data_IF_569613752767
#
_entry.id   IF_569613752767
#
_cell.length_a   1.000
_cell.length_b   1.000
_cell.length_c   1.000
_cell.angle_alpha   90.00
_cell.angle_beta   90.00
_cell.angle_gamma   90.00
#
_symmetry.space_group_name_H-M   'P 1'
#
loop_
_entity.id
_entity.type
_entity.pdbx_description
1 polymer ?
#
# COMPACT_ATOMS: atom_id res chain seq x y z
N UNK A 1 9.01 3.97 15.19
CA UNK A 1 9.29 3.77 14.23
C UNK A 1 8.13 4.70 13.60
N UNK A 2 7.90 4.91 11.96
CA UNK A 2 6.94 5.64 11.48
C UNK A 2 5.70 3.93 11.78
N UNK A 3 6.14 3.32 11.35
CA UNK A 3 5.21 1.75 11.19
C UNK A 3 4.86 1.75 12.95
N UNK A 4 5.46 1.67 14.03
CA UNK A 4 5.26 1.46 15.07
C UNK A 4 3.87 2.75 15.61
N UNK A 5 3.63 3.35 15.13
CA UNK A 5 2.69 4.96 15.10
C UNK A 5 1.54 4.88 14.11
N UNK A 6 1.64 4.24 13.49
CA UNK A 6 0.14 3.92 12.24
C UNK A 6 -0.97 3.64 13.06
N UNK A 7 -0.97 3.08 14.30
CA UNK A 7 -2.34 2.93 14.93
C UNK A 7 -2.91 4.07 15.50
N UNK A 8 -2.02 5.21 15.52
CA UNK A 8 -2.55 6.09 16.30
C UNK A 8 -3.58 7.01 15.60
N UNK A 9 -2.44 7.20 13.84
CA UNK A 9 -2.56 8.03 13.50
C UNK A 9 -4.22 7.83 12.64
N UNK A 10 -4.44 6.59 12.18
CA UNK A 10 -5.45 5.73 11.25
C UNK A 10 -6.68 6.17 11.95
N UNK A 11 -6.70 5.92 12.85
CA UNK A 11 -7.97 6.56 13.95
C UNK A 11 -9.50 7.13 13.20
N UNK A 12 -8.37 8.15 13.17
CA UNK A 12 -9.82 9.40 12.07
C UNK A 12 -9.79 8.99 10.42
N UNK A 13 -8.25 8.78 10.00
CA UNK A 13 -8.72 7.93 8.33
C UNK A 13 -9.49 7.38 8.36
N UNK A 14 -10.36 6.27 8.61
CA UNK A 14 -10.58 4.81 8.43
C UNK A 14 -11.80 4.58 9.39
N UNK A 15 -12.34 3.55 8.39
CA UNK A 15 -13.62 2.86 9.12
C UNK A 15 -14.91 3.72 8.75
N UNK A 16 -15.89 3.04 9.67
CA UNK A 16 -17.37 4.13 9.16
C UNK A 16 -17.42 5.15 8.71
N UNK A 17 -16.69 6.74 9.88
CA UNK A 17 -16.72 7.44 9.56
C UNK A 17 -16.71 7.93 8.03
N UNK A 18 -15.38 7.27 7.57
CA UNK A 18 -14.43 7.80 6.40
C UNK A 18 -15.49 7.54 5.28
N UNK A 19 -16.03 6.27 5.36
CA UNK A 19 -16.60 5.71 4.48
C UNK A 19 -17.34 6.16 4.18
N UNK A 20 -18.03 6.62 5.51
CA UNK A 20 -19.55 7.94 5.04
C UNK A 20 -19.00 9.34 4.45
N UNK A 21 -18.12 9.73 4.82
CA UNK A 21 -17.26 10.99 4.25
C UNK A 21 -16.98 10.37 2.58
N UNK A 22 -16.23 9.68 2.23
CA UNK A 22 -16.29 8.95 1.25
C UNK A 22 -17.62 8.88 0.26
N UNK A 23 -18.24 8.56 0.64
CA UNK A 23 -19.80 8.46 0.38
C UNK A 23 -20.45 9.54 -0.11
N UNK A 24 -20.11 11.28 0.15
CA UNK A 24 -20.51 12.29 0.40
C UNK A 24 -19.63 12.78 -0.84
N UNK A 25 -18.22 12.83 -0.55
CA UNK A 25 -17.17 13.68 -1.47
C UNK A 25 -16.57 12.90 -2.42
N UNK A 26 -15.89 11.49 -2.21
CA UNK A 26 -15.85 10.65 -3.54
C UNK A 26 -16.25 9.48 -3.48
N UNK A 27 -17.72 9.16 -3.85
CA UNK A 27 -18.65 8.36 -4.54
C UNK A 27 -17.99 7.06 -5.19
N UNK A 28 -17.52 7.93 -6.18
CA UNK A 28 -17.20 7.28 -7.20
C UNK A 28 -15.65 6.40 -7.12
N UNK A 29 -14.48 6.85 -5.83
CA UNK A 29 -13.96 5.97 -5.85
C UNK A 29 -14.41 4.66 -4.82
N UNK A 30 -15.25 4.72 -3.98
CA UNK A 30 -15.84 3.49 -2.99
C UNK A 30 -16.22 2.51 -4.08
N UNK A 31 -17.25 3.06 -5.26
CA UNK A 31 -17.62 2.41 -6.38
C UNK A 31 -17.05 1.72 -7.00
N UNK A 32 -15.66 2.03 -7.12
CA UNK A 32 -14.83 1.71 -8.34
C UNK A 32 -14.05 0.76 -7.59
N UNK A 33 -13.54 0.79 -6.17
CA UNK A 33 -13.12 -0.19 -5.57
C UNK A 33 -13.73 -1.54 -5.45
N UNK A 34 -15.17 -1.03 -5.29
CA UNK A 34 -16.14 -2.46 -4.65
C UNK A 34 -16.58 -2.97 -6.28
N UNK A 35 -16.41 -2.31 -7.50
CA UNK A 35 -16.51 -2.86 -8.70
C UNK A 35 -15.50 -3.86 -8.90
N UNK A 36 -14.27 -3.69 -8.76
CA UNK A 36 -12.88 -4.30 -8.84
C UNK A 36 -12.69 -5.98 -7.61
N UNK A 37 -13.19 -5.10 -6.86
CA UNK A 37 -13.46 -6.70 -5.73
C UNK A 37 -14.19 -7.30 -6.01
N UNK A 38 -15.03 -6.96 -6.18
CA UNK A 38 -16.80 -7.68 -6.45
C UNK A 38 -16.63 -8.89 -8.11
N UNK A 39 -15.90 -8.21 -8.96
CA UNK A 39 -15.22 -8.50 -10.16
C UNK A 39 -14.30 -9.62 -10.10
N UNK A 40 -13.64 -9.28 -9.47
CA UNK A 40 -12.58 -10.34 -8.45
C UNK A 40 -13.09 -11.40 -8.32
N UNK A 41 -13.92 -11.37 -7.41
CA UNK A 41 -14.79 -12.64 -6.59
C UNK A 41 -15.35 -13.78 -7.95
N UNK A 42 -16.07 -12.78 -8.93
CA UNK A 42 -16.84 -13.41 -10.00
C UNK A 42 -15.65 -14.22 -10.71
N UNK A 43 -14.79 -13.50 -11.27
CA UNK A 43 -13.66 -14.18 -12.02
C UNK A 43 -12.96 -15.65 -10.96
N UNK A 44 -12.98 -15.61 -10.04
CA UNK A 44 -12.58 -16.77 -8.99
C UNK A 44 -13.15 -18.04 -9.81
N UNK A 45 -12.48 -18.77 -10.31
CA UNK A 45 -12.52 -20.21 -10.54
C UNK A 45 -13.68 -21.09 -9.20
N UNK A 46 -14.71 -21.88 -9.57
CA UNK A 46 -15.47 -22.22 -8.94
C UNK A 46 -14.81 -23.40 -8.36
N UNK A 47 -13.82 -24.03 -8.69
CA UNK A 47 -12.62 -25.23 -7.93
C UNK A 47 -11.60 -24.46 -7.09
N UNK A 48 -11.20 -23.20 -7.19
CA UNK A 48 -10.39 -22.77 -6.26
C UNK A 48 -10.91 -22.51 -5.00
N UNK A 49 -9.79 -22.31 -3.66
CA UNK A 49 -10.02 -22.19 -2.17
C UNK A 49 -11.42 -20.99 -2.36
N UNK A 50 -12.22 -21.07 -1.14
CA UNK A 50 -12.93 -20.33 -0.41
C UNK A 50 -12.48 -19.03 0.15
N UNK A 51 -11.49 -19.56 0.56
CA UNK A 51 -10.54 -18.51 1.80
C UNK A 51 -10.27 -17.08 0.75
N UNK A 52 -10.34 -15.75 1.33
CA UNK A 52 -10.20 -14.50 0.78
C UNK A 52 -9.26 -13.76 1.82
N UNK A 53 -8.11 -13.14 0.85
CA UNK A 53 -7.18 -12.45 2.24
C UNK A 53 -7.39 -11.11 1.94
N UNK A 54 -7.14 -10.07 2.49
CA UNK A 54 -7.09 -8.67 2.22
C UNK A 54 -5.96 -8.43 3.01
N UNK A 55 -4.92 -7.75 2.30
CA UNK A 55 -3.62 -7.22 2.68
C UNK A 55 -3.86 -5.92 2.82
N UNK A 56 -3.02 -5.31 3.98
CA UNK A 56 -3.37 -3.70 4.03
C UNK A 56 -4.92 -3.41 4.46
N UNK A 57 -5.74 -4.79 5.21
CA UNK A 57 -6.79 -4.22 5.26
C UNK A 57 -7.27 -2.99 6.48
N UNK A 58 -6.66 -2.57 7.09
CA UNK A 58 -7.07 -1.45 7.94
C UNK A 58 -8.47 -1.82 8.44
N UNK A 59 -9.20 -0.70 8.28
CA UNK A 59 -11.43 -1.19 8.87
C UNK A 59 -11.33 -1.09 7.25
N UNK A 60 -10.95 -2.27 6.54
CA UNK A 60 -11.77 -2.10 4.90
C UNK A 60 -12.51 -0.71 5.04
N UNK A 61 -12.07 0.04 4.94
CA UNK A 61 -12.79 1.44 4.54
C UNK A 61 -13.33 1.10 2.62
N UNK A 62 -12.71 0.93 2.28
CA UNK A 62 -12.93 0.47 0.78
C UNK A 62 -13.61 -0.44 -0.06
N UNK A 63 -12.72 -1.76 0.54
CA UNK A 63 -13.05 -2.93 0.39
C UNK A 63 -14.89 -3.49 1.16
N UNK A 64 -15.51 -3.87 -0.30
CA UNK A 64 -16.88 -4.11 0.87
C UNK A 64 -16.75 -5.66 1.68
N UNK A 65 -16.38 -5.27 2.85
CA UNK A 65 -15.76 -6.72 3.50
C UNK A 65 -17.51 -7.58 3.39
N UNK A 66 -18.31 -6.89 3.46
CA UNK A 66 -19.82 -7.66 3.62
C UNK A 66 -19.64 -8.30 2.27
N UNK A 67 -19.32 -8.26 1.51
CA UNK A 67 -19.54 -8.68 -0.10
C UNK A 67 -18.82 -10.30 -0.04
N UNK A 68 -17.17 -10.12 0.38
CA UNK A 68 -16.47 -10.43 0.62
C UNK A 68 -16.80 -11.73 1.71
N UNK A 69 -16.98 -11.46 2.43
CA UNK A 69 -17.30 -11.99 3.48
C UNK A 69 -18.53 -13.50 3.35
N UNK A 70 -19.64 -13.02 2.31
CA UNK A 70 -20.98 -13.52 1.73
C UNK A 70 -20.76 -14.71 1.07
N UNK A 71 -19.53 -14.22 -0.05
CA UNK A 71 -19.17 -14.83 -0.61
C UNK A 71 -17.61 -16.07 -0.84
N UNK A 72 -17.37 -16.39 0.75
CA UNK A 72 -16.31 -16.53 1.20
C UNK A 72 -16.24 -17.50 2.25
N UNK A 73 -15.72 -18.32 2.55
CA UNK A 73 -16.14 -19.28 3.73
C UNK A 73 -15.18 -18.65 4.89
N UNK A 74 -13.80 -18.23 4.94
CA UNK A 74 -13.27 -17.74 5.85
C UNK A 74 -12.54 -15.98 4.83
N UNK A 75 -12.86 -15.20 5.24
CA UNK A 75 -11.73 -13.92 5.08
C UNK A 75 -10.84 -13.74 6.39
N UNK A 76 -9.72 -13.50 5.55
CA UNK A 76 -8.24 -12.70 6.61
C UNK A 76 -7.97 -11.77 6.31
N UNK A 77 -8.05 -10.82 7.06
CA UNK A 77 -7.40 -9.30 7.21
C UNK A 77 -6.16 -9.41 7.51
N UNK A 78 -5.26 -8.62 7.25
CA UNK A 78 -4.18 -9.18 7.62
C UNK A 78 -3.87 -7.56 7.56
N UNK A 79 -3.02 -6.49 8.51
CA UNK A 79 -2.58 -5.55 8.71
C UNK A 79 -1.72 -5.30 9.69
N UNK A 80 -0.94 -4.09 10.17
CA UNK A 80 -0.51 -4.35 11.80
C UNK A 80 -1.18 -3.27 12.21
N UNK A 81 -2.23 -2.89 11.86
CA UNK A 81 -3.35 -2.14 12.97
C UNK A 81 -4.72 -3.25 12.90
N UNK A 82 -4.66 -3.70 14.10
CA UNK A 82 -5.34 -5.32 14.84
C UNK A 82 -6.56 -4.41 15.08
N UNK A 83 -6.64 -2.80 15.82
CA UNK A 83 -7.84 -2.64 15.99
C UNK A 83 -8.55 -1.69 14.94
N UNK A 84 -8.06 -1.34 14.15
CA UNK A 84 -8.90 -1.17 13.02
C UNK A 84 -9.40 -2.37 12.22
N UNK A 85 -8.77 -3.62 11.93
CA UNK A 85 -9.25 -4.38 11.40
C UNK A 85 -10.92 -5.51 12.13
N UNK A 86 -10.44 -5.04 13.81
CA UNK A 86 -12.15 -5.11 14.43
C UNK A 86 -13.13 -4.28 14.02
N UNK A 87 -12.49 -3.24 14.47
CA UNK A 87 -14.07 -2.23 13.84
C UNK A 87 -14.17 -2.42 12.44
N UNK A 88 -13.47 -2.89 11.64
CA UNK A 88 -14.09 -3.06 10.23
C UNK A 88 -15.07 -4.69 10.42
N UNK A 89 -14.63 -5.66 11.43
CA UNK A 89 -15.07 -6.75 11.72
C UNK A 89 -16.61 -6.39 12.32
N UNK A 90 -16.25 -5.37 13.06
CA UNK A 90 -17.65 -5.15 14.23
C UNK A 90 -18.92 -4.34 13.36
N UNK A 91 -18.32 -3.60 12.61
CA UNK A 91 -19.42 -2.82 11.48
C UNK A 91 -20.11 -4.11 10.58
N UNK A 92 -20.06 -4.98 10.49
CA UNK A 92 -20.53 -6.19 9.72
C UNK A 92 -21.94 -6.30 10.41
N UNK A 93 -22.99 -6.37 9.54
CA UNK A 93 -24.02 -6.36 10.85
C UNK A 93 -24.56 -7.75 10.92
N UNK A 94 -24.37 -8.61 10.15
CA UNK A 94 -24.42 -10.28 10.84
C UNK A 94 -23.51 -10.66 11.56
N UNK A 95 -23.96 -11.46 12.73
CA UNK A 95 -22.71 -12.24 13.57
C UNK A 95 -22.62 -13.53 13.00
N UNK A 96 -23.29 -13.89 11.47
CA UNK A 96 -22.65 -14.76 11.06
C UNK A 96 -21.58 -14.85 10.20
N UNK A 97 -21.52 -13.23 9.50
CA UNK A 97 -20.18 -12.66 8.90
C UNK A 97 -19.10 -12.11 9.29
N UNK A 98 -19.49 -12.21 10.66
CA UNK A 98 -18.18 -11.67 11.83
C UNK A 98 -17.25 -12.83 12.07
N UNK A 99 -18.69 -13.85 12.25
CA UNK A 99 -17.52 -14.86 12.60
C UNK A 99 -16.57 -15.71 11.39
N UNK A 100 -16.79 -15.29 10.28
CA UNK A 100 -15.65 -15.47 8.97
C UNK A 100 -14.81 -14.95 9.15
N UNK A 101 -14.41 -13.91 9.95
CA UNK A 101 -13.59 -13.12 9.60
C UNK A 101 -12.33 -14.10 10.86
N UNK A 102 -10.91 -13.65 10.45
CA UNK A 102 -9.84 -14.07 11.21
C UNK A 102 -8.90 -12.89 10.71
N UNK A 103 -8.23 -12.31 12.31
CA UNK A 103 -7.04 -11.35 11.66
C UNK A 103 -5.73 -12.02 12.19
N UNK A 104 -4.64 -11.42 11.26
CA UNK A 104 -3.40 -11.59 10.92
C UNK A 104 -2.58 -10.38 11.24
N UNK A 105 -2.01 -10.28 12.19
CA UNK A 105 -1.77 -8.73 12.85
C UNK A 105 0.06 -8.87 12.43
N UNK A 106 -0.16 -8.38 11.57
CA UNK A 106 1.47 -9.12 10.77
C UNK A 106 2.01 -7.48 9.75
N UNK A 107 3.39 -7.07 9.94
CA UNK A 107 4.00 -6.40 8.98
C UNK A 107 4.13 -7.27 7.19
N UNK A 108 3.40 -6.51 6.34
CA UNK A 108 3.38 -7.49 5.05
C UNK A 108 4.65 -7.50 4.08
N UNK A 109 5.39 -6.25 5.15
CA UNK A 109 6.25 -5.94 4.44
C UNK A 109 7.84 -7.21 4.52
N UNK A 110 7.31 -7.94 5.44
CA UNK A 110 8.36 -8.80 6.07
C UNK A 110 9.64 -8.36 6.90
N UNK A 111 9.18 -6.66 7.32
CA UNK A 111 10.13 -6.25 8.45
C UNK A 111 11.13 -5.30 7.60
N UNK A 112 10.86 -4.95 6.54
CA UNK A 112 11.71 -4.11 5.76
C UNK A 112 12.27 -2.74 6.52
N UNK A 113 10.58 -2.15 6.93
CA UNK A 113 11.49 -1.05 8.33
C UNK A 113 12.30 -1.16 9.39
N UNK A 114 12.13 -2.25 9.67
CA UNK A 114 12.77 -2.46 10.97
C UNK A 114 14.57 -3.00 10.74
N UNK A 115 14.46 -3.66 9.35
CA UNK A 115 15.39 -3.65 8.16
C UNK A 115 16.07 -2.61 8.38
N UNK A 116 15.65 -1.60 7.61
CA UNK A 116 16.02 -0.02 7.42
C UNK A 116 16.74 0.39 8.84
N UNK A 117 15.73 0.32 9.63
CA UNK A 117 16.06 0.78 10.53
C UNK A 117 17.11 0.30 11.57
N UNK A 118 17.31 -0.41 11.47
CA UNK A 118 18.74 -1.00 12.36
C UNK A 118 19.99 -0.97 11.73
N UNK A 119 19.43 -0.63 9.84
CA UNK A 119 20.95 0.21 9.38
C UNK A 119 21.25 1.33 9.74
N UNK A 120 20.27 2.41 9.62
CA UNK A 120 20.08 3.68 10.05
C UNK A 120 20.99 3.79 11.18
N UNK A 121 20.16 3.01 12.28
CA UNK A 121 21.32 3.65 13.38
C UNK A 121 22.49 3.36 13.87
N UNK A 122 23.11 2.90 12.87
CA UNK A 122 24.78 2.50 12.60
C UNK A 122 25.76 3.64 11.77
N UNK A 123 24.90 4.80 11.58
CA UNK A 123 25.95 5.65 11.08
C UNK A 123 25.37 7.05 11.75
N UNK A 124 26.61 7.89 11.97
CA UNK A 124 26.98 8.74 12.90
C UNK A 124 26.26 10.34 12.04
N UNK A 125 24.75 10.06 12.10
CA UNK A 125 24.03 11.00 10.50
C UNK A 125 24.57 12.58 11.50
N UNK A 126 25.06 13.07 12.68
CA UNK A 126 25.62 14.69 13.13
C UNK A 126 26.78 14.85 11.88
N UNK A 127 27.43 13.05 12.50
CA UNK A 127 28.79 13.69 12.17
C UNK A 127 28.51 13.48 10.17
N UNK A 128 28.12 12.74 9.95
CA UNK A 128 28.02 13.02 8.07
C UNK A 128 27.41 14.48 7.68
N UNK A 129 26.08 15.15 8.67
CA UNK A 129 25.92 16.06 8.10
C UNK A 129 26.90 17.27 8.31
N UNK A 130 27.89 17.49 9.02
CA UNK A 130 28.85 18.18 9.23
C UNK A 130 29.99 18.23 8.46
N UNK A 131 29.92 17.02 7.66
CA UNK A 131 30.70 16.68 6.54
C UNK A 131 30.48 16.95 5.78
N UNK A 132 28.83 17.54 5.41
CA UNK A 132 28.39 18.20 3.96
C UNK A 132 27.26 16.95 3.43
N UNK A 133 25.72 17.41 2.67
CA UNK A 133 24.89 16.97 2.43
C UNK A 133 25.50 15.73 1.40
N UNK A 134 26.37 15.76 0.81
CA UNK A 134 26.97 14.21 -0.24
C UNK A 134 27.21 13.35 0.54
N UNK A 135 28.01 13.46 2.21
CA UNK A 135 28.74 12.49 2.86
C UNK A 135 27.18 11.53 3.66
N UNK A 136 26.16 12.45 3.75
CA UNK A 136 24.83 12.07 4.25
C UNK A 136 24.38 11.45 3.37
N UNK A 137 24.10 11.96 2.48
CA UNK A 137 23.12 11.52 0.64
C UNK A 137 23.46 9.79 0.64
N UNK A 138 24.83 9.74 0.51
CA UNK A 138 25.81 9.03 0.16
C UNK A 138 25.97 7.84 1.01
N UNK A 139 25.49 8.17 2.46
CA UNK A 139 25.40 6.98 3.40
C UNK A 139 24.23 6.25 3.58
N UNK A 140 23.08 7.68 3.41
CA UNK A 140 21.70 7.04 2.67
C UNK A 140 21.22 5.99 2.17
N UNK A 141 22.08 6.55 0.93
CA UNK A 141 21.96 6.14 -0.35
C UNK A 141 22.50 4.30 0.15
N UNK A 142 23.65 3.94 0.82
CA UNK A 142 24.30 2.68 1.24
C UNK A 142 23.50 1.96 1.86
N UNK A 143 22.31 2.48 2.99
CA UNK A 143 21.36 2.25 3.70
C UNK A 143 20.45 1.53 2.91
N UNK A 144 19.86 1.94 2.32
CA UNK A 144 18.66 1.77 1.13
C UNK A 144 19.24 0.49 0.08
N UNK A 145 20.41 0.43 -0.33
CA UNK A 145 21.00 -0.53 -1.28
C UNK A 145 21.56 -1.73 -0.67
N UNK A 146 21.92 -1.68 1.20
CA UNK A 146 21.72 -2.44 1.32
C UNK A 146 20.78 -2.92 2.41
N UNK A 147 19.64 -2.24 2.91
CA UNK A 147 18.21 -3.01 3.36
C UNK A 147 18.34 -4.31 2.52
N UNK A 148 18.04 -5.38 3.73
CA UNK A 148 17.02 -6.31 3.13
C UNK A 148 15.70 -6.76 3.08
N UNK A 149 15.19 -6.46 1.47
CA UNK A 149 14.02 -6.94 0.86
C UNK A 149 13.40 -8.45 1.01
N UNK A 150 13.24 -8.63 2.30
CA UNK A 150 12.37 -10.31 1.56
C UNK A 150 11.59 -10.46 0.36
N UNK A 151 12.47 -11.38 -0.53
CA UNK A 151 10.70 -11.27 -2.00
C UNK A 151 10.84 -13.17 -2.18
N UNK A 152 9.29 -13.56 -1.61
CA UNK A 152 8.56 -13.04 -1.36
C UNK A 152 8.79 -13.04 0.15
N UNK A 153 8.29 -12.01 0.78
CA UNK A 153 7.84 -11.52 2.23
C UNK A 153 7.75 -12.97 2.93
N UNK A 154 7.85 -13.23 4.47
CA UNK A 154 7.66 -14.84 4.63
C UNK A 154 6.49 -14.44 6.43
N UNK A 155 5.36 -14.44 6.08
CA UNK A 155 4.75 -14.57 7.02
C UNK A 155 3.62 -15.97 7.88
N UNK A 156 4.13 -16.33 8.93
CA UNK A 156 3.83 -18.07 9.45
C UNK A 156 2.70 -18.70 9.21
N UNK A 157 1.44 -17.34 9.30
CA UNK A 157 0.17 -17.22 9.64
C UNK A 157 -0.50 -17.57 8.58
N UNK A 158 0.25 -17.03 7.15
CA UNK A 158 -0.18 -16.79 6.16
C UNK A 158 0.43 -18.09 4.78
N UNK A 159 0.01 -18.98 4.53
CA UNK A 159 0.40 -19.82 3.71
C UNK A 159 0.23 -19.93 2.31
N UNK A 160 1.22 -20.11 1.63
CA UNK A 160 1.04 -20.26 0.04
C UNK A 160 0.02 -21.04 -0.51
N UNK A 161 -0.62 -20.63 -1.84
CA UNK A 161 -1.89 -21.27 -2.30
C UNK A 161 -3.11 -21.34 -1.27
N UNK A 162 -3.23 -20.59 -0.22
CA UNK A 162 -4.31 -21.25 0.67
C UNK A 162 -5.57 -20.23 0.14
N UNK A 163 -5.47 -19.23 -0.68
CA UNK A 163 -6.28 -18.32 -0.97
C UNK A 163 -7.13 -18.46 -2.41
N UNK A 164 -8.21 -18.24 -2.74
CA UNK A 164 -9.16 -18.10 -4.30
C UNK A 164 -8.90 -16.59 -4.50
N UNK A 165 -8.79 -15.64 -3.55
CA UNK A 165 -8.75 -14.36 -3.55
C UNK A 165 -7.73 -13.64 -2.82
N UNK A 166 -7.31 -12.63 -3.46
CA UNK A 166 -6.11 -12.05 -2.37
C UNK A 166 -5.94 -10.34 -3.18
N UNK A 167 -6.90 -9.58 -1.82
CA UNK A 167 -7.06 -8.24 -1.83
C UNK A 167 -5.83 -7.45 -1.20
N UNK A 168 -5.02 -6.65 -2.36
CA UNK A 168 -4.06 -5.83 -2.11
C UNK A 168 -4.94 -4.44 -1.84
N UNK A 169 -4.89 -3.72 -0.54
CA UNK A 169 -5.89 -2.78 -0.66
C UNK A 169 -5.01 -1.31 -0.61
N UNK A 170 -4.61 -0.43 -1.11
CA UNK A 170 -4.39 0.96 -1.38
C UNK A 170 -2.89 1.03 -0.15
N UNK A 171 -1.82 -0.42 0.21
CA UNK A 171 -1.00 -0.48 1.18
C UNK A 171 0.63 -0.14 -0.22
N UNK A 172 0.21 -0.16 -1.03
CA UNK A 172 1.56 -0.66 -1.61
C UNK A 172 2.78 0.67 -1.33
N UNK A 173 1.81 2.17 -1.83
CA UNK A 173 3.01 2.77 -1.37
C UNK A 173 3.53 3.22 -0.13
N UNK A 174 2.85 2.81 1.06
CA UNK A 174 3.14 2.85 2.14
C UNK A 174 4.51 1.82 2.43
N UNK A 175 4.66 1.14 2.20
CA UNK A 175 5.61 -0.21 2.12
C UNK A 175 7.05 0.45 1.72
N UNK A 176 6.98 1.29 1.01
CA UNK A 176 8.19 2.00 0.92
C UNK A 176 8.33 3.34 0.82
N UNK A 177 7.30 4.50 1.34
CA UNK A 177 7.10 5.56 1.83
C UNK A 177 7.51 5.74 3.40
N UNK A 178 7.59 4.63 3.72
CA UNK A 178 7.59 5.01 5.40
C UNK A 178 9.01 4.64 5.63
N UNK A 179 9.53 3.90 5.61
CA UNK A 179 10.97 3.60 5.32
C UNK A 179 11.66 4.87 4.85
N UNK A 180 11.43 5.49 3.65
CA UNK A 180 12.02 6.24 2.70
C UNK A 180 11.99 7.96 3.78
N UNK A 181 10.74 8.12 4.56
CA UNK A 181 10.47 8.94 5.59
C UNK A 181 11.34 8.77 6.73
N UNK A 182 11.67 7.55 7.27
CA UNK A 182 12.23 7.47 8.44
C UNK A 182 13.95 7.69 7.85
N UNK A 183 14.42 7.57 6.88
CA UNK A 183 15.66 8.46 6.19
C UNK A 183 15.30 9.76 6.78
N UNK A 184 14.34 10.66 6.11
CA UNK A 184 14.43 12.03 5.67
C UNK A 184 14.10 12.36 7.50
N UNK A 185 13.39 11.78 8.57
CA UNK A 185 13.95 11.75 9.58
C UNK A 185 15.27 12.13 10.30
N UNK A 186 16.12 11.47 9.51
CA UNK A 186 17.75 11.43 10.14
C UNK A 186 18.15 12.90 9.50
N UNK A 187 17.68 13.09 8.50
CA UNK A 187 18.05 14.60 8.26
C UNK A 187 17.46 15.62 9.09
N UNK A 188 16.22 15.34 9.03
CA UNK A 188 15.66 16.54 9.65
C UNK A 188 15.93 16.93 11.30
N UNK A 189 16.81 15.93 11.77
CA UNK A 189 17.06 15.43 12.89
C UNK A 189 18.50 16.26 13.02
N UNK A 190 19.58 15.63 12.43
CA UNK A 190 20.79 15.95 12.07
C UNK A 190 21.09 17.18 11.67
N UNK A 191 20.26 18.04 10.77
CA UNK A 191 20.52 19.05 10.06
C UNK A 191 19.21 19.60 8.38
N UNK A 192 17.87 20.33 9.32
CA UNK A 192 17.04 20.67 8.44
C UNK A 192 17.40 21.33 7.30
N UNK A 193 18.30 21.55 6.94
CA UNK A 193 18.54 22.37 5.86
C UNK A 193 18.53 21.32 4.56
N UNK A 194 19.58 20.26 5.14
CA UNK A 194 19.08 18.96 4.10
C UNK A 194 18.31 18.28 3.56
N UNK A 195 17.01 18.45 3.91
CA UNK A 195 15.71 18.31 3.43
C UNK A 195 15.54 19.27 2.14
N UNK A 196 16.00 20.07 1.69
CA UNK A 196 16.17 20.62 0.38
C UNK A 196 17.31 20.33 -0.33
N UNK A 197 17.79 19.31 0.31
CA UNK A 197 18.96 19.26 -0.73
C UNK A 197 18.74 17.77 -1.37
N UNK A 198 18.13 17.03 -0.87
CA UNK A 198 17.92 15.17 -1.14
C UNK A 198 17.85 14.94 -2.61
N UNK A 199 16.92 16.52 -3.42
CA UNK A 199 16.83 16.07 -5.00
C UNK A 199 18.17 16.27 -5.83
N UNK A 200 19.05 16.85 -5.20
CA UNK A 200 20.18 17.11 -5.74
C UNK A 200 21.52 16.02 -5.74
N UNK A 201 21.18 14.99 -5.03
CA UNK A 201 22.31 14.10 -4.65
C UNK A 201 21.38 12.74 -5.25
N UNK A 202 22.15 12.70 -7.01
CA UNK A 202 21.71 11.19 -7.97
C UNK A 202 21.56 10.16 -7.30
N UNK A 203 22.41 9.68 -6.37
CA UNK A 203 23.09 8.10 -6.44
C UNK A 203 22.33 8.51 -5.27
N UNK A 204 21.50 9.00 -4.19
CA UNK A 204 20.46 8.57 -3.28
C UNK A 204 18.92 8.35 -3.86
N UNK A 205 19.31 8.94 -5.04
CA UNK A 205 17.90 9.13 -5.36
C UNK A 205 17.45 8.10 -6.66
N UNK A 206 18.67 7.37 -7.37
CA UNK A 206 18.62 5.95 -7.62
C UNK A 206 18.75 4.73 -6.76
N UNK A 207 19.18 4.90 -5.60
CA UNK A 207 19.02 3.98 -4.49
C UNK A 207 17.50 3.77 -3.94
N UNK A 208 17.04 5.12 -3.61
CA UNK A 208 15.41 5.21 -3.23
C UNK A 208 14.70 4.25 -4.29
N UNK A 209 15.24 4.71 -5.72
CA UNK A 209 14.27 4.27 -6.75
C UNK A 209 14.15 2.72 -6.91
N UNK A 210 15.12 2.09 -6.74
CA UNK A 210 15.59 0.71 -6.90
C UNK A 210 15.15 -0.03 -5.33
N UNK A 211 15.31 0.99 -4.43
CA UNK A 211 14.67 0.59 -2.91
C UNK A 211 13.32 0.30 -3.42
N UNK A 212 12.82 1.06 -4.28
CA UNK A 212 11.18 0.94 -4.27
C UNK A 212 10.52 -0.38 -5.13
N UNK A 213 11.36 -0.14 -6.30
CA UNK A 213 10.89 -1.36 -7.11
C UNK A 213 11.42 -2.62 -6.68
N UNK A 214 12.23 -2.97 -5.60
CA UNK A 214 12.56 -3.82 -4.52
C UNK A 214 11.60 -4.18 -4.06
N UNK A 215 10.84 -3.22 -3.42
CA UNK A 215 9.37 -3.68 -2.36
C UNK A 215 8.48 -3.85 -2.95
N UNK A 216 8.29 -3.40 -4.24
CA UNK A 216 7.10 -3.29 -5.51
C UNK A 216 7.05 -5.25 -5.45
N UNK A 217 8.17 -5.66 -6.30
CA UNK A 217 8.40 -6.99 -6.66
C UNK A 217 7.83 -7.61 -5.32
N UNK A 218 8.88 -7.56 -4.72
CA UNK A 218 8.46 -8.24 -3.43
C UNK A 218 6.92 -8.41 -2.35
N UNK A 219 6.41 -7.72 -3.00
CA UNK A 219 4.70 -7.48 -2.62
C UNK A 219 3.84 -8.18 -3.52
N UNK A 220 4.65 -8.00 -4.98
CA UNK A 220 3.14 -8.57 -5.97
C UNK A 220 4.07 -10.35 -5.86
N UNK A 221 5.46 -10.57 -5.99
CA UNK A 221 5.56 -12.27 -5.65
C UNK A 221 4.87 -12.69 -4.60
N UNK A 222 4.93 -11.91 -3.46
CA UNK A 222 3.76 -12.07 -2.15
C UNK A 222 2.30 -12.41 -2.38
N UNK A 223 1.75 -11.25 -3.09
CA UNK A 223 0.54 -11.63 -3.29
C UNK A 223 0.31 -12.97 -4.69
N UNK A 224 1.28 -13.47 -5.24
CA UNK A 224 1.10 -14.38 -6.00
C UNK A 224 1.45 -15.37 -5.37
N UNK A 225 1.95 -15.63 -4.17
CA UNK A 225 2.49 -16.85 -3.38
C UNK A 225 1.63 -17.20 -2.79
N UNK A 226 0.13 -16.20 -2.44
CA UNK A 226 -0.73 -16.29 -1.54
C UNK A 226 -1.79 -17.26 -2.28
N UNK A 227 -1.63 -17.42 -3.60
CA UNK A 227 -3.14 -17.56 -4.62
C UNK A 227 -2.99 -19.46 -4.82
N UNK A 228 -4.22 -19.55 -4.36
CA UNK A 228 -4.73 -20.77 -4.81
C UNK A 228 -4.44 -21.10 -6.34
N UNK A 229 -4.29 -22.47 -7.16
CA UNK A 229 -4.20 -22.62 -8.58
C UNK A 229 -5.51 -22.11 -9.31
N UNK A 230 -5.69 -21.10 -9.91
CA UNK A 230 -6.65 -20.07 -10.88
C UNK A 230 -7.68 -19.06 -9.99
N UNK A 231 -6.54 -18.92 -8.62
CA UNK A 231 -7.34 -17.78 -7.97
C UNK A 231 -6.74 -16.48 -8.12
N UNK A 232 -7.54 -15.31 -7.69
CA UNK A 232 -7.63 -13.97 -8.29
C UNK A 232 -6.95 -13.07 -7.42
N UNK A 233 -5.92 -12.37 -7.77
CA UNK A 233 -5.38 -10.88 -7.08
C UNK A 233 -6.18 -9.80 -7.75
N UNK A 234 -6.59 -9.32 -6.31
CA UNK A 234 -6.92 -7.86 -6.90
C UNK A 234 -6.16 -6.51 -6.31
N UNK A 235 -5.46 -5.68 -6.66
CA UNK A 235 -4.50 -4.83 -6.87
C UNK A 235 -5.16 -3.12 -7.11
N UNK A 236 -5.01 -2.47 -5.58
CA UNK A 236 -5.66 -1.31 -5.79
C UNK A 236 -4.71 -0.44 -5.13
N UNK A 237 -3.80 0.08 -5.68
CA UNK A 237 -2.87 1.09 -5.48
C UNK A 237 -2.79 2.54 -5.77
N UNK A 238 -2.62 3.64 -4.85
CA UNK A 238 -2.12 4.92 -5.49
C UNK A 238 -1.09 5.17 -6.26
N UNK A 239 -1.20 5.34 -7.26
CA UNK A 239 0.33 5.87 -8.90
C UNK A 239 0.63 7.19 -8.82
N UNK A 240 -0.49 8.09 -8.18
CA UNK A 240 0.38 9.44 -8.33
C UNK A 240 -0.71 9.86 -6.78
N UNK A 241 0.28 11.34 -6.44
CA UNK A 241 -1.08 12.04 -5.45
C UNK A 241 -0.47 13.19 -6.08
N UNK A 242 -1.57 13.92 -5.76
CA UNK A 242 -1.68 15.48 -6.63
C UNK A 242 -2.39 16.40 -5.12
N UNK A 243 -1.91 17.50 -4.88
CA UNK A 243 -2.10 18.77 -4.20
C UNK A 243 -2.89 20.02 -5.02
N UNK A 244 -3.70 20.49 -4.68
CA UNK A 244 -4.95 21.02 -5.70
C UNK A 244 -5.62 22.09 -4.54
N UNK A 245 -6.04 23.39 -5.28
CA UNK A 245 -5.97 24.58 -4.68
C UNK A 245 -7.37 25.23 -4.97
N UNK A 246 -8.25 24.57 -5.45
CA UNK A 246 -9.49 24.97 -5.87
C UNK A 246 -10.58 24.04 -5.51
N UNK A 247 -11.71 24.95 -5.12
CA UNK A 247 -12.94 24.35 -4.83
C UNK A 247 -13.85 24.50 -5.66
N UNK A 248 -14.19 22.94 -6.15
CA UNK A 248 -15.46 23.03 -7.05
C UNK A 248 -14.96 21.53 -7.93
N UNK A 249 -15.93 21.25 -9.26
CA UNK A 249 -15.64 20.37 -10.04
C UNK A 249 -14.17 20.44 -11.00
N UNK A 250 -14.56 21.33 -11.08
CA UNK A 250 -13.08 22.14 -11.99
C UNK A 250 -11.59 21.89 -11.45
N UNK A 251 -11.59 20.60 -10.88
CA UNK A 251 -10.02 20.17 -10.64
C UNK A 251 -9.09 20.55 -11.88
N UNK A 252 -9.22 21.38 -12.50
CA UNK A 252 -8.07 21.70 -13.53
C UNK A 252 -6.80 21.64 -13.86
N UNK A 253 -6.67 20.58 -14.41
CA UNK A 253 -4.98 19.54 -14.77
C UNK A 253 -3.99 21.11 -14.39
N UNK A 254 -4.32 21.89 -14.82
CA UNK A 254 -3.40 23.07 -14.77
C UNK A 254 -2.84 23.67 -13.32
N UNK A 255 -3.70 23.27 -12.35
CA UNK A 255 -3.60 24.01 -11.24
C UNK A 255 -3.06 22.81 -9.87
N UNK A 256 -2.63 21.52 -10.72
CA UNK A 256 -2.25 20.24 -9.47
C UNK A 256 -0.69 20.51 -9.69
N UNK A 257 -0.36 20.56 -8.12
CA UNK A 257 0.85 19.48 -8.37
C UNK A 257 1.00 18.25 -7.97
N UNK A 258 1.90 17.67 -8.48
CA UNK A 258 1.55 16.27 -9.26
C UNK A 258 3.04 15.75 -8.91
N UNK A 259 2.89 14.61 -7.97
CA UNK A 259 3.93 13.52 -7.35
C UNK A 259 3.83 11.72 -8.22
N UNK A 260 4.61 11.28 -8.47
CA UNK A 260 4.42 9.75 -8.80
C UNK A 260 4.90 9.49 -7.52
N UNK A 261 4.08 8.27 -7.11
CA UNK A 261 4.22 7.43 -6.03
C UNK A 261 5.14 6.61 -6.16
N UNK A 262 4.31 5.65 -7.54
CA UNK A 262 4.71 4.56 -7.85
C UNK A 262 6.03 4.75 -8.93
N UNK A 263 6.93 3.93 -9.25
CA UNK A 263 8.27 3.68 -10.48
C UNK A 263 7.28 3.66 -12.15
N UNK A 264 7.68 4.80 -13.28
CA UNK A 264 7.14 4.10 -14.27
C UNK A 264 6.90 3.36 -14.83
N UNK A 265 7.86 2.30 -14.15
CA UNK A 265 8.07 1.06 -14.50
C UNK A 265 6.84 0.13 -14.13
N UNK A 266 6.20 0.25 -13.34
CA UNK A 266 4.79 -0.45 -12.47
C UNK A 266 4.36 -1.00 -13.31
N UNK A 267 3.58 -0.45 -14.23
CA UNK A 267 3.04 -1.50 -15.47
C UNK A 267 3.86 -2.60 -15.67
N UNK A 268 4.78 -2.49 -16.28
CA UNK A 268 5.65 -3.72 -16.23
C UNK A 268 6.09 -4.51 -15.26
N UNK A 269 6.11 -4.40 -14.08
CA UNK A 269 6.36 -4.94 -13.00
C UNK A 269 5.30 -5.86 -12.79
N UNK A 270 4.14 -5.49 -12.83
CA UNK A 270 2.69 -6.56 -12.86
C UNK A 270 2.83 -7.58 -14.04
N UNK A 271 2.62 -7.29 -15.17
CA UNK A 271 2.78 -7.87 -16.07
C UNK A 271 3.97 -8.84 -16.59
N UNK A 272 5.12 -8.51 -15.44
CA UNK A 272 6.29 -9.69 -15.05
C UNK A 272 5.81 -10.74 -14.45
N UNK A 273 4.35 -10.27 -13.50
CA UNK A 273 4.48 -11.23 -12.50
C UNK A 273 3.10 -12.12 -12.53
N UNK A 274 1.63 -11.13 -13.26
CA UNK A 274 0.90 -11.65 -13.44
C UNK A 274 0.01 -11.49 -14.76
N UNK A 275 -0.72 -11.97 -15.00
CA UNK A 275 -1.68 -11.97 -16.42
C UNK A 275 -2.64 -10.80 -15.53
N UNK A 276 -2.65 -9.03 -16.47
CA UNK A 276 -4.18 -8.30 -16.35
C UNK A 276 -4.89 -8.56 -16.91
N UNK A 277 -5.48 -9.30 -16.37
CA UNK A 277 -7.36 -9.78 -16.57
C UNK A 277 -8.25 -8.47 -17.21
N UNK A 278 -7.94 -7.24 -16.44
CA UNK A 278 -8.80 -5.58 -16.01
C UNK A 278 -8.07 -4.91 -15.59
N UNK A 279 -7.80 -3.70 -15.98
CA UNK A 279 -7.12 -2.77 -15.74
C UNK A 279 -7.79 -1.28 -15.65
N UNK A 280 -7.74 -0.67 -14.86
CA UNK A 280 -8.91 0.87 -14.65
C UNK A 280 -8.48 1.78 -13.60
N UNK A 281 -8.31 3.17 -14.14
CA UNK A 281 -7.92 4.37 -13.19
C UNK A 281 -8.72 5.21 -13.33
N UNK A 282 -8.97 5.88 -11.85
CA UNK A 282 -9.50 6.96 -11.30
C UNK A 282 -8.96 7.87 -10.22
N UNK A 283 -9.51 8.56 -10.11
CA UNK A 283 -9.06 9.77 -9.05
C UNK A 283 -10.16 9.56 -7.69
N UNK A 284 -9.37 9.90 -6.46
CA UNK A 284 -9.44 9.97 -5.13
C UNK A 284 -9.31 10.91 -4.48
N UNK A 285 -10.59 11.98 -3.99
CA UNK A 285 -9.49 12.78 -2.90
C UNK A 285 -9.91 12.56 -1.76
N UNK A 286 -9.28 12.71 -1.34
CA UNK A 286 -8.82 12.32 0.72
C UNK A 286 -8.94 13.46 1.49
N UNK A 287 -9.34 14.91 0.74
CA UNK A 287 -9.14 16.01 1.71
C UNK A 287 -9.33 16.88 0.78
N UNK A 288 -11.14 18.08 1.22
CA UNK A 288 -11.22 18.91 0.44
C UNK A 288 -10.31 19.99 0.74
N UNK A 289 -9.76 21.43 -0.19
CA UNK A 289 -9.17 21.82 0.73
C UNK A 289 -9.65 23.30 1.12
N UNK A 290 -8.98 24.12 2.04
CA UNK A 290 -9.37 24.99 3.13
C UNK A 290 -8.51 26.20 2.99
N UNK A 291 -8.97 27.00 3.86
CA UNK A 291 -8.14 28.40 3.99
C UNK A 291 -6.76 28.29 4.16
N UNK A 292 -6.00 27.41 5.17
CA UNK A 292 -4.80 27.03 5.33
C UNK A 292 -4.08 26.15 4.79
N UNK A 293 -5.15 25.01 3.75
CA UNK A 293 -4.46 23.80 3.67
C UNK A 293 -5.12 23.58 2.39
N UNK A 294 -3.74 23.28 1.03
CA UNK A 294 -4.14 22.60 -0.19
C UNK A 294 -5.54 21.16 -0.17
N UNK A 295 -5.95 20.77 -0.99
CA UNK A 295 -6.87 19.87 -1.04
C UNK A 295 -5.55 18.66 -1.70
N UNK A 296 -6.23 17.54 -0.88
CA UNK A 296 -5.96 16.40 -1.57
C UNK A 296 -6.00 15.12 -2.31
N UNK A 297 -5.81 14.38 -3.04
CA UNK A 297 -5.91 13.52 -3.88
C UNK A 297 -4.83 12.45 -4.44
N UNK A 298 -5.15 11.33 -4.89
CA UNK A 298 -4.60 10.28 -5.82
C UNK A 298 -5.07 9.87 -6.94
N UNK A 299 -4.03 9.35 -7.60
CA UNK A 299 -4.67 8.56 -9.27
C UNK A 299 -4.72 6.91 -8.82
N UNK A 300 -5.96 6.52 -8.74
CA UNK A 300 -5.73 5.10 -8.25
C UNK A 300 -5.45 4.55 -9.15
N UNK A 301 -4.90 3.66 -8.96
CA UNK A 301 -4.93 2.38 -10.40
C UNK A 301 -5.40 0.76 -9.69
N UNK A 302 -6.33 0.19 -10.64
CA UNK A 302 -7.45 -0.96 -10.26
C UNK A 302 -6.77 -2.31 -10.98
N UNK A 303 -6.55 -3.03 -10.55
CA UNK A 303 -6.11 -4.48 -11.41
C UNK A 303 -6.48 -5.42 -10.72
N UNK A 304 -7.19 -6.38 -11.80
CA UNK A 304 -7.72 -7.97 -11.55
C UNK A 304 -6.27 -8.68 -12.28
N UNK A 305 -5.96 -9.71 -11.22
CA UNK A 305 -4.40 -10.19 -11.56
C UNK A 305 -4.98 -11.56 -11.40
N UNK A 306 -4.35 -12.93 -12.53
CA UNK A 306 -3.98 -13.96 -12.90
C UNK A 306 -2.71 -14.35 -12.42
N UNK A 307 -2.63 -15.51 -11.90
CA UNK A 307 -1.06 -15.91 -11.73
C UNK A 307 -0.50 -16.03 -13.40
N UNK A 308 0.62 -15.85 -13.78
CA UNK A 308 1.44 -16.43 -14.76
C UNK A 308 1.50 -17.98 -14.96
N UNK A 309 0.48 -18.84 -15.34
CA UNK A 309 0.50 -19.95 -15.22
C UNK A 309 1.74 -20.62 -15.67
N UNK A 310 2.95 -20.81 -15.12
CA UNK A 310 4.51 -21.65 -15.06
C UNK A 310 3.53 -22.69 -15.22
N UNK A 311 3.34 -23.54 -16.58
CA UNK A 311 3.33 -25.02 -16.38
C UNK A 311 4.46 -25.92 -16.51
N UNK A 312 4.49 -26.05 -15.49
CA UNK A 312 5.46 -26.93 -14.59
C UNK A 312 5.33 -28.71 -14.99
N UNK A 313 6.04 -28.80 -16.21
CA UNK A 313 6.22 -29.86 -16.56
C UNK A 313 7.31 -30.53 -15.34
#
# INVERSE_FOLDING_TARGET
MRIDTLSSYNSQMQGKERREWFRQHAPQHLKNCATFVSRGLTQRSVGTSRSSLILGAGACTEVPLSDVARSSEEVVLADLDLNSMQRGRDELLAASLRKRIRFVQCDISGGVSSNLTRLLRREDWSALAAAGGQAFFDAAARCLEQCPVPDPPTIHTLRSGDFGLVVSSLVLSQLFSYPLLDVLDRAQQASPDLLLEQERHRRYQDAAQNFRIKVINAHLHYMRSLLDLGGIAVLLTDIRGFAFDVHGTDHDATHRRTLPLVPRTFPDLIKATFEVVEEGQWEWLTDLPDNERPGRGYEIGGYILKSLDHFFS
#
